data_IF_341892356206
#
_entry.id   IF_341892356206
#
_cell.length_a   1.000
_cell.length_b   1.000
_cell.length_c   1.000
_cell.angle_alpha   90.00
_cell.angle_beta   90.00
_cell.angle_gamma   90.00
#
_symmetry.space_group_name_H-M   'P 1'
#
loop_
_entity.id
_entity.type
_entity.pdbx_description
1 polymer ?
#
# COMPACT_ATOMS: atom_id res chain seq x y z
N UNK A 1 -1.68 17.51 -2.55
CA UNK A 1 -2.54 17.82 -1.11
C UNK A 1 -3.97 16.87 -1.92
N UNK A 2 -4.08 15.34 -1.50
CA UNK A 2 -5.08 15.01 -1.18
C UNK A 2 -6.70 15.34 -1.25
N UNK A 3 -8.05 16.18 -1.44
CA UNK A 3 -8.82 16.80 -0.68
C UNK A 3 -9.85 15.42 -0.20
N UNK A 4 -9.67 15.70 1.73
CA UNK A 4 -10.46 14.72 1.90
C UNK A 4 -11.71 15.46 2.47
N UNK A 5 -12.16 17.10 2.00
CA UNK A 5 -13.67 17.23 2.30
C UNK A 5 -14.32 16.81 0.99
N UNK A 6 -15.87 16.77 1.54
CA UNK A 6 -17.02 16.54 0.58
C UNK A 6 -17.12 17.83 -0.21
N UNK A 7 -17.05 17.54 -1.43
CA UNK A 7 -17.22 18.55 -2.25
C UNK A 7 -18.84 19.16 -2.21
N UNK A 8 -18.88 20.38 -2.24
CA UNK A 8 -19.91 21.01 -2.05
C UNK A 8 -20.79 21.44 -3.24
N UNK A 9 -22.12 20.93 -3.21
CA UNK A 9 -22.79 21.01 -4.05
C UNK A 9 -24.38 20.69 -3.93
N UNK A 10 -25.52 21.69 -4.21
CA UNK A 10 -26.72 21.92 -3.51
C UNK A 10 -27.29 20.52 -3.20
N UNK A 11 -27.45 19.53 -4.56
CA UNK A 11 -28.45 18.31 -4.61
C UNK A 11 -27.66 17.01 -4.77
N UNK A 12 -26.20 17.38 -4.57
CA UNK A 12 -25.77 15.73 -4.71
C UNK A 12 -25.90 15.35 -3.27
N UNK A 13 -26.24 13.98 -3.30
CA UNK A 13 -26.34 13.02 -2.43
C UNK A 13 -25.02 12.96 -1.38
N UNK A 14 -25.48 12.73 -0.08
CA UNK A 14 -23.91 12.57 0.65
C UNK A 14 -23.50 11.64 0.19
N UNK A 15 -23.61 10.22 -0.44
CA UNK A 15 -22.83 9.11 -0.82
C UNK A 15 -22.17 9.60 -2.02
N UNK A 16 -22.97 10.23 -3.13
CA UNK A 16 -22.52 10.40 -4.71
C UNK A 16 -21.07 11.35 -4.00
N UNK A 17 -21.09 12.43 -3.24
CA UNK A 17 -19.73 13.20 -2.95
C UNK A 17 -19.15 12.42 -2.22
N UNK A 18 -19.62 11.50 -1.11
CA UNK A 18 -18.37 10.39 -0.77
C UNK A 18 -17.23 9.62 -1.69
N UNK A 19 -18.14 9.40 -2.80
CA UNK A 19 -17.69 8.26 -3.40
C UNK A 19 -16.65 8.81 -4.67
N UNK A 20 -17.17 10.42 -4.80
CA UNK A 20 -16.26 11.38 -5.64
C UNK A 20 -15.13 11.60 -4.99
N UNK A 21 -15.06 11.77 -3.96
CA UNK A 21 -13.68 12.25 -3.20
C UNK A 21 -12.84 11.31 -2.74
N UNK A 22 -13.64 9.83 -2.99
CA UNK A 22 -12.69 8.60 -3.35
C UNK A 22 -12.32 8.00 -4.29
N UNK A 23 -13.05 8.50 -5.43
CA UNK A 23 -12.33 8.48 -6.79
C UNK A 23 -11.41 9.63 -7.23
N UNK A 24 -11.48 11.05 -6.15
CA UNK A 24 -10.79 12.23 -6.28
C UNK A 24 -9.18 12.02 -5.63
N UNK A 25 -8.93 10.76 -4.80
CA UNK A 25 -8.37 10.49 -4.31
C UNK A 25 -7.43 9.57 -4.50
N UNK A 26 -8.13 8.57 -5.55
CA UNK A 26 -7.67 7.72 -6.68
C UNK A 26 -6.72 8.16 -8.00
N UNK A 27 -7.64 9.23 -8.30
CA UNK A 27 -7.12 9.38 -9.85
C UNK A 27 -6.05 10.71 -9.52
N UNK A 28 -6.04 10.90 -8.05
CA UNK A 28 -4.98 12.38 -7.48
C UNK A 28 -5.55 13.74 -8.68
N UNK A 29 -7.06 13.74 -8.64
CA UNK A 29 -7.51 14.84 -9.27
C UNK A 29 -8.43 15.72 -8.46
N UNK A 30 -7.93 16.75 -8.28
CA UNK A 30 -8.91 17.94 -7.87
C UNK A 30 -10.28 17.67 -7.27
N UNK A 31 -10.83 17.72 -5.90
CA UNK A 31 -12.02 16.91 -5.88
C UNK A 31 -12.90 17.67 -6.59
N UNK A 32 -13.00 18.80 -6.93
CA UNK A 32 -13.57 20.20 -7.74
C UNK A 32 -13.96 19.89 -9.34
N UNK A 33 -13.03 19.17 -9.92
CA UNK A 33 -12.97 18.51 -11.33
C UNK A 33 -13.30 17.21 -11.59
N UNK A 34 -13.66 16.84 -10.50
CA UNK A 34 -15.00 15.46 -10.55
C UNK A 34 -16.10 16.05 -11.01
N UNK A 35 -16.49 15.06 -12.19
CA UNK A 35 -18.24 15.35 -12.31
C UNK A 35 -19.38 15.07 -11.37
N UNK A 36 -19.33 16.22 -10.69
CA UNK A 36 -21.40 15.72 -9.65
C UNK A 36 -22.38 15.51 -10.45
N UNK A 37 -23.14 14.42 -10.23
CA UNK A 37 -24.57 14.80 -10.58
C UNK A 37 -25.31 14.85 -9.46
N UNK A 38 -26.40 15.31 -9.59
CA UNK A 38 -27.22 15.54 -8.92
C UNK A 38 -28.35 14.35 -8.59
N UNK A 39 -28.44 13.39 -8.99
CA UNK A 39 -28.74 11.66 -9.08
C UNK A 39 -28.00 10.86 -8.59
N UNK A 40 -29.14 9.88 -8.43
CA UNK A 40 -28.43 8.75 -7.39
C UNK A 40 -27.24 8.22 -7.65
N UNK A 41 -26.16 7.33 -7.10
CA UNK A 41 -25.56 7.11 -7.09
C UNK A 41 -25.22 6.12 -8.70
N UNK A 42 -26.24 5.23 -9.32
CA UNK A 42 -26.34 4.35 -10.45
C UNK A 42 -26.04 5.38 -11.22
N UNK A 43 -26.67 6.82 -11.40
CA UNK A 43 -26.55 7.54 -12.76
C UNK A 43 -25.21 8.25 -12.74
N UNK A 44 -24.83 8.70 -11.37
CA UNK A 44 -23.41 9.26 -11.13
C UNK A 44 -22.32 7.98 -11.40
N UNK A 45 -22.09 6.57 -11.56
CA UNK A 45 -21.62 5.84 -11.49
C UNK A 45 -21.52 5.84 -13.63
N UNK A 46 -22.32 5.86 -14.11
CA UNK A 46 -22.61 5.76 -15.37
C UNK A 46 -21.53 7.14 -15.90
N UNK A 47 -22.27 8.35 -15.47
CA UNK A 47 -20.77 9.73 -16.10
C UNK A 47 -19.28 9.56 -15.36
N UNK A 48 -19.20 9.06 -14.38
CA UNK A 48 -18.15 8.96 -14.12
C UNK A 48 -17.30 7.67 -14.85
N UNK A 49 -17.99 6.39 -15.60
CA UNK A 49 -17.24 5.53 -16.37
C UNK A 49 -16.74 6.00 -17.57
N UNK A 50 -17.85 7.23 -18.40
CA UNK A 50 -17.42 7.88 -19.09
C UNK A 50 -16.24 8.68 -19.50
N UNK A 51 -16.18 9.83 -17.93
CA UNK A 51 -15.48 10.67 -18.00
C UNK A 51 -14.16 10.25 -16.97
N UNK A 52 -14.02 8.79 -16.84
CA UNK A 52 -12.71 8.00 -16.63
C UNK A 52 -12.15 7.46 -17.61
N UNK A 53 -12.77 7.17 -18.96
CA UNK A 53 -12.32 6.60 -19.99
C UNK A 53 -11.57 7.30 -21.03
N UNK A 54 -12.08 9.18 -21.13
CA UNK A 54 -11.57 10.33 -21.81
C UNK A 54 -10.03 9.84 -21.38
N UNK A 55 -9.84 9.64 -19.50
CA UNK A 55 -8.66 10.08 -18.81
C UNK A 55 -7.86 8.39 -19.12
N UNK A 56 -8.14 7.41 -19.89
CA UNK A 56 -7.43 6.06 -20.09
C UNK A 56 -7.31 5.26 -18.66
N UNK A 57 -8.71 5.45 -17.84
CA UNK A 57 -8.94 4.52 -16.91
C UNK A 57 -10.54 4.17 -17.10
N UNK A 58 -10.67 3.27 -16.17
CA UNK A 58 -11.95 2.48 -16.43
C UNK A 58 -12.66 2.29 -14.67
N UNK A 59 -13.92 2.28 -14.28
CA UNK A 59 -14.78 2.04 -13.02
C UNK A 59 -15.34 0.71 -13.14
N UNK A 60 -14.32 -0.54 -12.84
CA UNK A 60 -14.20 -1.89 -12.72
C UNK A 60 -15.89 -2.45 -11.15
N UNK A 61 -16.81 -3.04 -11.37
CA UNK A 61 -17.46 -3.01 -10.78
C UNK A 61 -17.14 -5.05 -10.13
N UNK A 62 -16.81 -5.13 -8.71
CA UNK A 62 -16.24 -6.03 -7.88
C UNK A 62 -17.54 -6.68 -7.62
N UNK A 63 -17.91 -8.15 -8.01
CA UNK A 63 -18.92 -9.46 -7.57
C UNK A 63 -18.90 -9.48 -5.74
N UNK A 64 -17.71 -9.68 -5.45
CA UNK A 64 -17.17 -10.73 -4.18
C UNK A 64 -16.21 -9.34 -3.82
N UNK A 65 -16.72 -8.30 -3.24
CA UNK A 65 -15.85 -7.69 -2.24
C UNK A 65 -15.22 -8.29 -0.49
N UNK A 66 -16.08 -9.23 -0.43
CA UNK A 66 -15.52 -9.45 0.69
C UNK A 66 -13.90 -10.55 0.87
N UNK A 67 -13.93 -11.28 -0.76
CA UNK A 67 -13.49 -12.20 -1.13
C UNK A 67 -12.01 -11.21 -2.20
N UNK A 68 -12.57 -10.05 -2.32
CA UNK A 68 -11.17 -9.40 -3.21
C UNK A 68 -10.24 -9.12 -2.26
N UNK A 69 -8.76 -9.55 -3.23
CA UNK A 69 -7.71 -9.35 -2.70
C UNK A 69 -6.90 -8.57 -3.81
N UNK A 70 -6.65 -7.14 -3.98
CA UNK A 70 -6.04 -6.14 -4.97
C UNK A 70 -4.93 -5.66 -3.99
N UNK A 71 -3.54 -5.34 -4.39
CA UNK A 71 -3.27 -4.18 -4.29
C UNK A 71 -2.99 -3.26 -4.78
N UNK A 72 -4.00 -2.52 -5.24
CA UNK A 72 -4.38 -1.67 -5.73
C UNK A 72 -5.68 -1.08 -5.31
N UNK A 73 -6.43 0.10 -6.08
CA UNK A 73 -7.13 1.35 -5.47
C UNK A 73 -8.69 1.00 -5.62
N UNK A 74 -9.42 0.60 -4.68
CA UNK A 74 -11.08 0.64 -4.86
C UNK A 74 -12.03 1.30 -4.25
N UNK A 75 -12.90 1.54 -4.51
CA UNK A 75 -13.63 2.22 -3.94
C UNK A 75 -15.12 1.55 -3.11
N UNK A 76 -15.41 1.50 -1.95
CA UNK A 76 -16.91 0.23 -1.56
C UNK A 76 -17.38 1.30 -1.03
N UNK A 77 -18.74 0.84 -0.98
CA UNK A 77 -20.08 1.74 -0.63
C UNK A 77 -20.17 0.48 0.95
N UNK A 78 -20.13 0.62 2.19
CA UNK A 78 -20.67 0.24 3.27
C UNK A 78 -22.01 0.69 3.49
N UNK A 79 -22.87 -0.75 4.07
CA UNK A 79 -24.03 -0.34 4.91
C UNK A 79 -24.42 0.64 5.75
N UNK A 80 -24.97 1.48 5.90
CA UNK A 80 -25.61 2.00 6.69
C UNK A 80 -25.84 1.83 7.91
N UNK A 81 -26.40 0.26 8.01
CA UNK A 81 -26.66 -0.57 8.94
C UNK A 81 -25.82 -0.98 9.32
N UNK A 82 -24.34 -1.18 8.98
CA UNK A 82 -22.91 -1.75 9.22
C UNK A 82 -23.17 -1.09 10.73
N UNK A 83 -22.41 -1.72 12.26
CA UNK A 83 -22.41 -1.34 13.48
C UNK A 83 -21.23 -0.65 13.16
N UNK A 84 -20.34 -0.63 12.68
CA UNK A 84 -19.41 -0.05 12.49
C UNK A 84 -19.49 2.50 11.65
N UNK A 85 -20.37 2.00 11.14
CA UNK A 85 -21.08 2.88 10.45
C UNK A 85 -22.22 3.91 11.59
N UNK A 86 -21.89 4.84 12.45
CA UNK A 86 -22.94 5.29 13.49
C UNK A 86 -23.68 6.20 12.57
N UNK A 87 -24.62 5.78 12.33
CA UNK A 87 -25.87 6.45 11.29
C UNK A 87 -27.31 5.90 11.66
N UNK A 88 -28.56 6.44 11.04
CA UNK A 88 -29.93 6.00 10.89
C UNK A 88 -30.01 4.93 10.12
N UNK A 89 -30.81 3.97 10.86
CA UNK A 89 -31.39 2.54 9.57
C UNK A 89 -31.34 2.78 8.16
N UNK A 90 -32.39 4.74 8.02
CA UNK A 90 -32.15 5.02 6.88
C UNK A 90 -31.32 5.69 6.19
N UNK A 91 -30.01 6.14 6.81
CA UNK A 91 -28.96 6.69 5.62
C UNK A 91 -28.55 5.91 4.73
N UNK A 92 -28.35 6.50 3.80
CA UNK A 92 -27.52 6.23 2.40
C UNK A 92 -26.05 5.71 2.63
N UNK A 93 -25.68 4.92 2.65
CA UNK A 93 -24.32 4.04 2.61
C UNK A 93 -23.34 5.04 2.46
N UNK A 94 -22.05 4.44 3.13
CA UNK A 94 -20.66 5.47 3.27
C UNK A 94 -19.95 4.69 2.15
N UNK A 95 -19.48 5.72 1.32
CA UNK A 95 -18.27 5.09 0.18
C UNK A 95 -16.77 5.55 1.21
N UNK A 96 -15.51 4.73 1.15
CA UNK A 96 -14.71 4.33 1.67
C UNK A 96 -13.48 4.29 0.17
N UNK A 97 -12.48 4.54 0.44
CA UNK A 97 -11.55 3.79 -0.36
C UNK A 97 -10.93 3.12 0.42
N UNK A 98 -10.61 1.73 -0.15
CA UNK A 98 -9.58 0.49 0.02
C UNK A 98 -8.24 0.43 -0.95
N UNK A 99 -7.73 -0.09 0.23
CA UNK A 99 -6.06 -0.37 -0.31
C UNK A 99 -5.26 -1.60 0.64
N UNK A 100 -4.94 -2.29 -0.24
CA UNK A 100 -3.68 -3.34 -0.30
C UNK A 100 -4.35 -4.88 0.24
N UNK A 101 -3.29 -5.90 0.63
CA UNK A 101 -3.58 -7.15 0.76
C UNK A 101 -3.33 -8.03 1.98
N UNK A 102 -3.96 -8.07 3.11
CA UNK A 102 -5.49 -8.03 3.19
C UNK A 102 -6.16 -6.63 2.83
N UNK A 103 -7.15 -6.17 2.57
CA UNK A 103 -7.63 -4.82 2.11
C UNK A 103 -7.68 -4.24 3.28
N UNK A 104 -7.43 -3.25 3.47
CA UNK A 104 -8.11 -1.71 4.66
C UNK A 104 -8.75 -0.68 4.09
N UNK A 105 -9.32 -0.09 5.03
CA UNK A 105 -9.51 1.41 4.57
C UNK A 105 -8.95 2.28 4.59
N UNK A 106 -8.73 2.95 4.03
CA UNK A 106 -7.31 4.15 3.98
C UNK A 106 -8.25 5.95 3.74
N UNK A 107 -9.45 5.55 3.05
CA UNK A 107 -10.02 6.95 3.35
C UNK A 107 -11.41 6.92 3.65
N UNK A 108 -12.37 7.45 4.65
CA UNK A 108 -13.76 7.54 4.35
C UNK A 108 -14.43 9.17 4.82
N UNK A 109 -14.65 9.52 3.90
CA UNK A 109 -15.19 11.38 3.84
C UNK A 109 -16.34 11.29 4.71
N UNK A 110 -17.34 11.00 4.35
CA UNK A 110 -18.62 10.32 5.39
C UNK A 110 -18.11 9.92 7.20
N UNK A 111 -17.54 8.88 7.00
CA UNK A 111 -17.42 8.61 8.82
C UNK A 111 -16.13 7.77 8.75
N UNK A 112 -14.92 8.75 9.38
CA UNK A 112 -13.70 9.13 9.33
C UNK A 112 -13.35 7.14 10.53
N UNK A 113 -14.28 7.16 11.71
CA UNK A 113 -13.89 5.95 12.02
C UNK A 113 -13.76 4.69 11.19
N UNK A 114 -13.87 4.43 9.90
CA UNK A 114 -13.69 3.72 9.43
C UNK A 114 -12.42 3.27 8.78
N UNK A 115 -11.56 4.35 8.81
CA UNK A 115 -10.36 3.94 8.49
C UNK A 115 -9.57 3.36 9.17
N UNK A 116 -8.53 2.63 8.76
CA UNK A 116 -8.18 1.51 9.62
C UNK A 116 -8.84 0.19 9.55
N UNK A 117 -10.17 -0.13 9.47
CA UNK A 117 -10.90 -0.85 9.42
C UNK A 117 -10.55 -2.33 8.36
N UNK A 118 -10.48 -3.35 8.65
CA UNK A 118 -10.22 -4.56 7.33
C UNK A 118 -11.38 -4.82 6.81
N UNK A 119 -11.46 -4.56 5.36
CA UNK A 119 -12.88 -4.64 4.91
C UNK A 119 -13.35 -6.12 4.73
N UNK A 120 -12.85 -6.68 5.37
CA UNK A 120 -13.35 -8.16 5.46
C UNK A 120 -14.51 -8.03 6.56
N UNK A 121 -14.39 -7.14 7.61
CA UNK A 121 -14.81 -6.84 8.78
C UNK A 121 -16.42 -6.10 8.31
N UNK A 122 -16.21 -5.67 7.09
CA UNK A 122 -17.59 -4.27 6.89
C UNK A 122 -18.52 -5.07 6.02
N UNK A 123 -19.97 -4.67 6.13
CA UNK A 123 -20.87 -4.83 5.13
C UNK A 123 -20.91 -3.99 3.64
N UNK A 124 -20.38 -4.56 2.74
CA UNK A 124 -19.75 -4.06 1.95
C UNK A 124 -21.26 -4.24 0.61
N UNK A 125 -22.16 -2.93 -0.06
CA UNK A 125 -22.92 -3.32 -0.60
C UNK A 125 -22.38 -3.00 -1.78
N UNK A 126 -21.54 -2.30 -2.19
CA UNK A 126 -20.82 -2.16 -4.02
C UNK A 126 -19.55 -1.71 -3.75
N UNK A 127 -19.34 -2.73 -4.57
CA UNK A 127 -17.56 -2.06 -4.68
C UNK A 127 -17.13 -1.63 -6.30
N UNK A 128 -16.11 -1.06 -6.69
CA UNK A 128 -15.77 -0.68 -7.60
C UNK A 128 -14.10 -0.48 -7.88
N UNK A 129 -13.46 -1.11 -8.52
CA UNK A 129 -12.04 -0.97 -8.91
C UNK A 129 -11.70 -0.26 -9.77
N UNK A 130 -10.65 0.87 -9.87
CA UNK A 130 -10.40 1.93 -10.86
C UNK A 130 -8.98 1.51 -11.62
N UNK A 131 -9.11 0.98 -12.31
CA UNK A 131 -8.23 0.41 -13.68
C UNK A 131 -7.96 1.07 -14.46
N UNK A 132 -6.60 0.85 -15.30
CA UNK A 132 -6.17 1.57 -16.26
C UNK A 132 -6.99 0.86 -17.56
N UNK A 133 -7.31 1.32 -19.13
CA UNK A 133 -7.52 1.09 -19.89
C UNK A 133 -6.23 0.11 -20.79
N UNK A 134 -5.08 0.62 -20.49
CA UNK A 134 -4.17 0.54 -21.04
C UNK A 134 -3.39 -1.13 -20.13
N UNK A 135 -3.34 -1.93 -20.32
CA UNK A 135 -2.99 -2.99 -19.34
C UNK A 135 -1.14 -3.37 -20.05
N UNK A 136 -0.93 -2.29 -21.45
CA UNK A 136 0.59 -2.63 -21.35
C UNK A 136 1.54 -2.49 -20.53
N UNK A 137 2.10 -3.25 -20.08
CA UNK A 137 3.44 -3.10 -19.00
C UNK A 137 4.53 -2.42 -19.88
N UNK A 138 4.46 -0.64 -19.96
CA UNK A 138 5.82 0.02 -20.15
C UNK A 138 6.90 -0.18 -19.13
N UNK A 139 8.11 -0.55 -19.74
CA UNK A 139 9.18 -0.99 -19.03
C UNK A 139 9.38 0.80 -18.27
N UNK A 140 9.54 1.45 -17.36
CA UNK A 140 10.10 2.43 -17.04
C UNK A 140 11.85 2.37 -17.45
N UNK A 141 11.95 3.49 -18.22
CA UNK A 141 13.38 3.89 -18.35
C UNK A 141 13.92 3.99 -17.44
N UNK A 142 15.57 3.59 -17.81
CA UNK A 142 16.97 3.43 -16.77
C UNK A 142 16.99 5.02 -16.27
N UNK A 143 16.76 4.88 -14.56
CA UNK A 143 17.02 5.71 -14.19
C UNK A 143 18.46 5.73 -13.35
N UNK A 144 19.05 7.16 -12.96
CA UNK A 144 20.64 7.47 -13.16
C UNK A 144 20.91 6.39 -12.28
N UNK A 145 22.31 6.68 -11.74
CA UNK A 145 23.29 5.63 -10.94
C UNK A 145 22.92 5.52 -9.75
N UNK A 146 22.04 4.45 -9.88
CA UNK A 146 21.47 4.16 -8.09
C UNK A 146 22.27 3.88 -7.47
N UNK A 147 22.88 5.10 -6.31
CA UNK A 147 23.85 4.62 -5.09
C UNK A 147 23.03 4.97 -3.93
N UNK A 148 23.33 4.03 -2.87
CA UNK A 148 22.67 4.61 -1.28
C UNK A 148 23.35 3.74 -0.80
N UNK A 149 23.45 3.89 0.67
CA UNK A 149 23.90 3.34 1.66
C UNK A 149 23.11 2.01 2.48
N UNK A 150 23.40 1.64 3.34
CA UNK A 150 22.48 0.36 4.52
C UNK A 150 22.81 1.63 5.60
N UNK A 151 21.54 1.74 6.53
CA UNK A 151 21.48 2.64 7.43
C UNK A 151 21.34 1.61 8.90
N UNK A 152 20.19 0.70 8.52
CA UNK A 152 19.74 0.04 9.65
C UNK A 152 19.35 -1.23 9.09
N UNK A 153 19.67 -1.60 10.06
CA UNK A 153 19.47 -3.92 9.66
C UNK A 153 18.32 -3.99 11.04
N UNK A 154 17.17 -4.98 10.54
CA UNK A 154 16.61 -5.30 11.59
C UNK A 154 15.95 -6.62 10.90
N UNK A 155 15.84 -8.10 12.01
CA UNK A 155 15.13 -9.26 11.89
C UNK A 155 14.19 -9.24 12.73
N UNK A 156 13.26 -10.19 12.71
CA UNK A 156 11.90 -10.54 13.45
C UNK A 156 11.81 -12.04 13.67
N UNK A 157 12.20 -12.84 14.97
CA UNK A 157 12.54 -14.59 14.86
C UNK A 157 11.07 -15.26 14.70
N UNK A 158 10.31 -14.05 14.51
CA UNK A 158 9.01 -14.72 14.52
C UNK A 158 7.74 -13.92 13.70
N UNK A 159 7.11 -14.09 13.07
CA UNK A 159 5.76 -13.52 12.27
C UNK A 159 5.47 -12.23 12.90
N UNK A 160 4.93 -12.46 14.47
CA UNK A 160 4.29 -11.19 15.04
C UNK A 160 5.35 -10.57 15.99
N UNK A 161 6.19 -11.41 15.98
CA UNK A 161 7.91 -10.78 16.75
C UNK A 161 8.02 -9.70 17.25
N UNK A 162 8.42 -8.48 17.96
CA UNK A 162 9.12 -7.71 17.70
C UNK A 162 10.57 -7.48 16.75
N UNK A 163 10.40 -6.22 16.17
CA UNK A 163 12.06 -6.33 15.40
C UNK A 163 12.95 -6.34 16.18
N UNK A 164 14.09 -6.78 15.99
CA UNK A 164 15.83 -6.48 16.82
C UNK A 164 16.47 -5.81 15.34
N UNK A 165 17.31 -5.02 16.07
CA UNK A 165 18.07 -4.15 15.55
C UNK A 165 19.21 -4.86 15.23
N UNK A 166 20.65 -4.75 14.63
CA UNK A 166 21.58 -5.25 13.85
C UNK A 166 22.26 -4.51 13.56
N UNK A 167 23.81 -4.37 13.94
CA UNK A 167 24.51 -4.36 13.10
C UNK A 167 25.26 -5.04 11.80
N UNK A 168 25.29 -6.07 11.84
CA UNK A 168 25.42 -7.12 10.77
C UNK A 168 24.27 -8.24 10.39
N UNK A 169 24.19 -8.17 9.02
CA UNK A 169 22.93 -9.33 9.10
C UNK A 169 23.99 -10.69 7.61
N UNK A 170 23.56 -11.88 8.03
CA UNK A 170 23.73 -12.73 6.86
C UNK A 170 22.97 -12.90 5.74
N UNK A 171 23.12 -12.72 5.00
CA UNK A 171 21.81 -12.95 3.99
C UNK A 171 22.27 -14.21 3.25
N UNK A 172 21.07 -15.26 3.36
CA UNK A 172 21.45 -16.36 2.14
C UNK A 172 20.85 -16.90 0.83
N UNK A 173 20.93 -17.01 0.13
CA UNK A 173 20.46 -17.17 -1.21
C UNK A 173 19.17 -17.74 -1.26
N UNK A 174 18.34 -17.26 -1.97
CA UNK A 174 16.67 -18.08 -2.09
C UNK A 174 15.89 -18.31 -0.48
N UNK A 175 16.64 -17.86 0.47
CA UNK A 175 15.86 -17.93 2.06
C UNK A 175 16.16 -16.23 3.08
N UNK A 176 17.12 -15.59 2.74
CA UNK A 176 16.76 -14.28 3.25
C UNK A 176 18.15 -14.08 4.50
N UNK A 177 17.74 -13.32 5.26
CA UNK A 177 18.71 -12.83 6.70
C UNK A 177 18.74 -14.23 7.59
N UNK A 178 19.59 -14.39 7.85
CA UNK A 178 19.80 -15.21 9.14
C UNK A 178 18.65 -14.82 10.14
N UNK A 179 18.26 -15.53 11.30
CA UNK A 179 17.33 -15.24 12.27
C UNK A 179 15.72 -13.78 11.75
N UNK A 180 15.09 -14.37 10.65
CA UNK A 180 14.15 -13.37 10.20
C UNK A 180 13.67 -14.83 10.22
N UNK A 181 12.07 -14.71 10.44
CA UNK A 181 10.84 -15.11 10.27
C UNK A 181 10.89 -15.76 8.71
N UNK A 182 10.94 -14.56 7.83
CA UNK A 182 10.86 -15.26 6.52
C UNK A 182 11.76 -16.47 6.02
N UNK A 183 13.04 -16.46 6.56
CA UNK A 183 14.43 -17.19 5.98
C UNK A 183 13.70 -18.82 6.94
N UNK A 184 13.22 -18.61 8.11
CA UNK A 184 12.42 -19.55 9.10
C UNK A 184 11.51 -20.17 8.25
N UNK A 185 10.60 -19.47 7.00
CA UNK A 185 9.16 -19.75 6.41
C UNK A 185 7.86 -19.69 7.75
N UNK A 186 8.03 -18.78 8.74
CA UNK A 186 7.56 -18.47 9.82
C UNK A 186 7.13 -17.21 9.93
N UNK A 187 6.49 -16.48 8.55
CA UNK A 187 6.65 -15.45 8.49
C UNK A 187 4.75 -15.36 8.03
N UNK A 188 3.79 -14.17 8.74
CA UNK A 188 2.57 -14.26 8.41
C UNK A 188 2.09 -14.32 7.13
N UNK A 189 3.40 -14.05 5.97
CA UNK A 189 2.80 -14.24 4.37
C UNK A 189 4.03 -15.40 3.86
N UNK A 190 4.14 -15.89 4.92
CA UNK A 190 5.39 -17.47 4.07
C UNK A 190 4.45 -17.84 3.09
N UNK A 191 4.81 -18.67 1.89
CA UNK A 191 4.14 -19.15 1.28
C UNK A 191 3.46 -20.75 1.78
N UNK A 192 2.51 -20.98 1.32
CA UNK A 192 2.37 -22.71 2.08
C UNK A 192 3.49 -23.83 1.40
N UNK A 193 3.46 -23.39 0.04
CA UNK A 193 4.39 -24.37 -0.63
C UNK A 193 5.50 -23.64 -1.67
N UNK A 194 6.69 -23.99 -1.27
CA UNK A 194 7.86 -23.80 -2.47
C UNK A 194 8.08 -22.41 -2.14
N UNK A 195 9.43 -22.21 -2.26
CA UNK A 195 10.05 -20.66 -2.66
C UNK A 195 9.24 -19.94 -3.39
N UNK A 196 8.76 -18.66 -3.38
CA UNK A 196 8.45 -17.53 -3.92
C UNK A 196 8.72 -15.99 -4.41
N UNK A 197 9.38 -16.17 -5.15
CA UNK A 197 10.05 -14.45 -5.43
C UNK A 197 9.58 -13.18 -4.58
N UNK A 198 10.11 -12.44 -4.00
CA UNK A 198 9.96 -11.06 -3.30
C UNK A 198 9.70 -11.66 -1.85
N UNK A 199 10.07 -12.77 -1.42
CA UNK A 199 10.40 -12.86 -0.01
C UNK A 199 11.44 -13.15 1.13
N UNK A 200 12.63 -13.28 0.88
CA UNK A 200 14.10 -12.94 0.89
C UNK A 200 14.08 -11.79 1.85
N UNK A 201 14.03 -10.81 1.49
CA UNK A 201 14.20 -9.45 2.15
C UNK A 201 13.57 -8.15 1.86
N UNK A 202 13.16 -7.48 2.57
CA UNK A 202 12.70 -6.52 2.42
C UNK A 202 13.38 -4.91 2.70
N UNK A 203 13.01 -4.21 2.23
CA UNK A 203 13.78 -2.71 2.10
C UNK A 203 12.81 -1.34 2.14
N UNK A 204 13.24 -0.25 3.05
CA UNK A 204 12.34 0.81 3.23
C UNK A 204 13.52 1.77 2.79
N UNK A 205 13.31 2.94 2.36
CA UNK A 205 14.31 4.32 1.90
C UNK A 205 13.39 5.28 3.67
N UNK A 206 14.87 5.18 4.09
CA UNK A 206 14.75 6.04 5.42
C UNK A 206 14.12 7.64 5.07
N UNK A 207 13.84 8.31 3.58
CA UNK A 207 13.62 9.87 3.37
C UNK A 207 11.98 9.52 3.88
N UNK A 208 11.26 8.64 3.56
CA UNK A 208 10.22 7.73 3.88
C UNK A 208 9.51 8.38 5.21
N UNK A 209 10.31 7.61 6.41
CA UNK A 209 9.96 7.99 7.44
C UNK A 209 10.72 9.70 7.80
N UNK A 210 11.72 9.65 7.57
CA UNK A 210 11.98 11.43 7.82
C UNK A 210 10.50 12.66 7.24
N UNK A 211 9.83 11.92 6.55
CA UNK A 211 8.95 12.77 5.96
C UNK A 211 7.79 12.30 6.43
N UNK A 212 7.30 11.03 7.41
CA UNK A 212 6.20 10.83 7.86
C UNK A 212 6.74 11.70 9.29
N UNK A 213 7.65 11.63 9.69
CA UNK A 213 8.33 12.20 11.46
C UNK A 213 7.84 13.64 11.17
N UNK A 214 8.15 14.07 9.58
CA UNK A 214 7.97 16.13 9.26
C UNK A 214 6.54 16.27 8.91
N UNK A 215 5.80 15.52 8.83
CA UNK A 215 4.25 15.02 8.51
C UNK A 215 3.52 15.30 10.39
N UNK A 216 3.67 14.82 11.01
CA UNK A 216 3.81 14.60 12.61
C UNK A 216 3.34 12.98 12.87
N UNK A 217 3.73 13.03 11.59
CA UNK A 217 2.90 10.80 12.18
C UNK A 217 4.35 10.21 12.27
N UNK A 218 5.16 10.02 12.82
CA UNK A 218 6.46 9.15 13.05
C UNK A 218 6.29 8.10 12.98
N UNK A 219 7.08 6.90 12.38
CA UNK A 219 7.46 5.75 12.63
C UNK A 219 8.58 5.00 12.56
N UNK A 220 9.22 4.52 13.37
CA UNK A 220 10.40 3.96 13.63
C UNK A 220 10.55 2.82 12.56
N UNK A 221 12.38 2.36 12.11
CA UNK A 221 12.65 1.34 11.62
C UNK A 221 12.24 -0.14 11.75
N UNK A 222 12.12 -0.09 13.24
CA UNK A 222 11.12 -1.36 13.60
C UNK A 222 9.58 -1.35 13.39
N UNK A 223 9.17 0.02 13.48
CA UNK A 223 7.82 -0.05 13.37
C UNK A 223 7.63 -0.46 11.52
N UNK A 224 8.47 -0.21 10.77
CA UNK A 224 8.36 -0.87 9.38
C UNK A 224 8.20 -2.17 8.89
N UNK A 225 8.69 -2.94 10.62
CA UNK A 225 9.01 -4.06 10.28
C UNK A 225 9.40 -4.52 8.92
N UNK A 226 10.44 -3.95 8.04
CA UNK A 226 11.53 -3.97 7.12
C UNK A 226 12.71 -4.98 7.69
N UNK A 227 13.89 -4.89 6.62
CA UNK A 227 14.65 -6.03 7.02
C UNK A 227 15.94 -4.72 7.06
N UNK A 228 16.19 -4.13 6.14
CA UNK A 228 16.84 -3.00 5.75
C UNK A 228 16.07 -1.69 5.47
N UNK A 229 16.42 -0.26 6.65
CA UNK A 229 16.85 0.75 6.30
C UNK A 229 18.06 1.35 4.85
N UNK A 230 17.47 2.05 4.21
CA UNK A 230 18.47 2.60 2.93
C UNK A 230 18.26 3.97 3.13
N UNK A 231 19.35 4.32 2.73
CA UNK A 231 19.43 6.08 2.56
C UNK A 231 20.07 6.47 1.39
N UNK A 232 19.91 7.50 0.45
CA UNK A 232 20.09 8.27 -0.41
C UNK A 232 19.91 7.24 -1.98
N UNK A 233 19.58 6.44 -1.78
CA UNK A 233 18.39 5.26 -3.11
C UNK A 233 16.95 5.68 -3.10
N UNK A 234 16.38 5.52 -4.51
CA UNK A 234 15.38 5.12 -4.65
C UNK A 234 15.23 4.16 -4.70
N UNK A 235 14.81 3.07 -4.12
CA UNK A 235 14.23 2.03 -3.46
C UNK A 235 13.26 1.47 -4.17
N UNK A 236 12.47 2.30 -5.02
CA UNK A 236 11.39 1.42 -6.23
C UNK A 236 11.78 1.42 -7.45
N UNK A 237 13.20 1.79 -7.54
CA UNK A 237 13.50 2.20 -8.64
C UNK A 237 14.44 0.77 -9.08
N UNK A 238 14.71 0.00 -8.01
CA UNK A 238 15.27 -1.33 -7.91
C UNK A 238 14.23 -2.45 -8.10
N UNK A 239 12.69 -2.01 -8.77
CA UNK A 239 11.79 -3.10 -9.31
C UNK A 239 12.95 -3.39 -10.49
N UNK A 240 12.93 -4.66 -10.66
CA UNK A 240 13.27 -5.38 -11.83
C UNK A 240 15.01 -5.43 -12.33
N UNK A 241 15.68 -5.01 -11.47
CA UNK A 241 17.00 -4.81 -11.58
C UNK A 241 17.98 -6.09 -10.84
N UNK A 242 18.83 -5.86 -11.09
CA UNK A 242 20.07 -6.65 -9.72
C UNK A 242 20.87 -5.43 -9.21
N UNK A 243 21.27 -5.73 -7.88
CA UNK A 243 22.02 -4.87 -7.01
C UNK A 243 22.71 -5.33 -6.19
N UNK A 244 23.99 -4.49 -5.75
CA UNK A 244 24.62 -5.32 -4.63
C UNK A 244 23.88 -4.54 -3.38
N UNK A 245 24.17 -5.51 -2.22
CA UNK A 245 23.93 -4.63 -0.77
C UNK A 245 24.93 -5.64 -0.37
N UNK A 246 25.64 -4.30 0.39
CA UNK A 246 27.13 -5.24 1.08
C UNK A 246 27.59 -5.80 0.11
N UNK A 247 27.90 -7.51 0.85
CA UNK A 247 28.58 -8.66 -0.27
C UNK A 247 27.51 -9.37 -1.05
N UNK A 248 26.09 -8.98 -0.55
CA UNK A 248 25.20 -9.85 -1.25
C UNK A 248 24.82 -9.45 -2.75
N UNK A 249 24.23 -10.43 -3.29
CA UNK A 249 23.81 -9.86 -4.70
C UNK A 249 22.59 -10.21 -4.72
N UNK A 250 21.54 -9.21 -4.99
CA UNK A 250 20.03 -8.89 -5.09
C UNK A 250 19.15 -8.30 -5.78
N UNK A 251 18.04 -9.28 -6.34
CA UNK A 251 17.05 -8.28 -6.86
C UNK A 251 15.66 -7.85 -7.00
N UNK A 252 15.67 -6.67 -7.27
CA UNK A 252 14.19 -6.15 -6.64
C UNK A 252 12.85 -6.47 -7.44
N UNK A 253 12.29 -7.21 -6.58
CA UNK A 253 10.82 -8.23 -7.08
C UNK A 253 9.81 -7.01 -7.51
N UNK A 254 9.14 -6.57 -6.29
CA UNK A 254 8.11 -5.91 -6.10
C UNK A 254 7.82 -4.84 -5.25
N UNK A 255 6.64 -3.84 -5.16
CA UNK A 255 6.63 -2.87 -4.11
C UNK A 255 5.85 -3.42 -3.07
N UNK A 256 6.88 -3.29 -1.76
CA UNK A 256 6.15 -3.85 -0.16
C UNK A 256 5.06 -3.24 0.03
N UNK A 257 3.41 -3.24 -0.47
CA UNK A 257 2.91 -2.31 -0.33
C UNK A 257 2.08 -2.45 1.10
N UNK A 258 1.77 -1.49 1.99
CA UNK A 258 1.10 -1.65 2.89
C UNK A 258 0.14 -2.42 2.99
N UNK A 259 -0.46 -3.56 4.52
CA UNK A 259 -1.25 -3.60 4.81
C UNK A 259 -2.43 -3.62 5.65
N UNK A 260 -3.74 -4.01 6.04
CA UNK A 260 -4.03 -3.89 7.34
C UNK A 260 -3.64 -4.57 8.41
N UNK A 261 -2.84 -5.73 8.48
CA UNK A 261 -1.90 -6.65 9.29
C UNK A 261 -0.61 -5.62 9.62
N UNK A 262 0.09 -4.64 8.90
CA UNK A 262 0.57 -3.87 9.11
C UNK A 262 0.85 -2.60 10.24
N UNK A 263 -0.42 -1.97 10.05
CA UNK A 263 -1.13 -1.00 10.81
C UNK A 263 -1.58 -1.80 11.89
N UNK A 264 -2.04 -2.87 12.21
CA UNK A 264 -2.37 -3.21 13.33
C UNK A 264 -1.03 -3.60 13.99
N UNK A 265 0.37 -3.91 13.81
CA UNK A 265 1.73 -4.10 14.00
C UNK A 265 2.28 -2.68 14.59
N UNK A 266 2.47 -2.17 14.25
CA UNK A 266 3.11 -0.62 13.78
C UNK A 266 2.11 0.69 14.64
N UNK A 267 1.06 0.47 14.97
CA UNK A 267 -0.33 1.37 14.93
C UNK A 267 -1.10 2.01 13.79
N UNK A 268 -2.50 2.61 14.29
CA UNK A 268 -3.27 2.88 13.18
C UNK A 268 -2.38 4.25 12.52
N UNK A 269 -3.27 3.64 11.04
CA UNK A 269 -2.94 5.26 10.39
C UNK A 269 -2.09 5.23 9.53
N UNK A 270 -0.85 4.10 9.84
CA UNK A 270 0.17 4.17 8.94
C UNK A 270 -0.02 3.57 7.36
N UNK A 271 -0.91 2.71 7.06
CA UNK A 271 -1.36 2.68 5.74
C UNK A 271 -1.41 3.53 4.55
N UNK A 272 -2.03 4.84 4.85
CA UNK A 272 -2.18 5.50 3.61
C UNK A 272 -1.01 6.30 3.69
N UNK A 273 -0.28 6.72 4.43
CA UNK A 273 1.04 7.21 4.24
C UNK A 273 2.30 6.62 3.79
N UNK A 274 1.99 5.19 3.28
CA UNK A 274 3.10 4.27 3.29
C UNK A 274 2.59 3.29 1.43
N UNK A 275 1.28 4.15 1.38
CA UNK A 275 0.88 3.93 -0.01
C UNK A 275 2.01 3.88 -1.12
N UNK A 276 2.63 3.04 -1.71
CA UNK A 276 3.34 3.12 -2.84
C UNK A 276 4.98 3.14 -2.77
N UNK A 277 4.96 3.38 -0.96
CA UNK A 277 6.27 3.99 -0.34
C UNK A 277 6.57 2.65 1.09
N UNK A 278 5.79 2.09 1.49
CA UNK A 278 5.88 0.99 1.92
C UNK A 278 7.65 0.13 1.51
N UNK A 279 7.97 0.49 0.64
CA UNK A 279 9.42 0.02 0.18
C UNK A 279 8.94 -0.95 -0.80
N UNK A 280 10.60 -2.11 -0.38
CA UNK A 280 10.76 -3.26 -1.81
C UNK A 280 10.85 -4.47 -0.90
N UNK A 281 10.48 -5.14 -2.10
CA UNK A 281 10.44 -6.73 -2.19
C UNK A 281 11.90 -7.50 -2.87
N UNK A 282 12.57 -8.53 -2.54
CA UNK A 282 13.78 -8.37 -2.51
C UNK A 282 14.48 -9.64 -2.62
N UNK A 283 14.37 -10.60 -3.47
CA UNK A 283 15.05 -11.66 -3.62
C UNK A 283 16.94 -11.69 -3.44
N UNK A 284 17.17 -12.49 -2.85
CA UNK A 284 19.02 -13.07 -2.18
C UNK A 284 19.27 -14.13 -3.11
N UNK A 285 20.37 -13.56 -4.39
CA UNK A 285 20.88 -14.26 -5.47
C UNK A 285 22.18 -14.99 -5.35
N UNK A 286 22.82 -14.20 -4.10
CA UNK A 286 24.17 -15.03 -3.64
C UNK A 286 23.91 -14.77 -2.13
N UNK A 287 24.67 -15.73 -1.57
CA UNK A 287 24.77 -15.56 0.10
C UNK A 287 26.01 -14.66 0.09
N UNK A 288 26.24 -13.56 1.62
CA UNK A 288 26.65 -12.46 1.98
C UNK A 288 26.27 -12.03 2.98
N UNK A 289 27.13 -10.89 3.26
CA UNK A 289 26.71 -10.01 4.48
C UNK A 289 26.55 -8.84 4.16
N UNK A 290 25.77 -8.39 5.06
CA UNK A 290 25.34 -6.84 5.13
C UNK A 290 25.72 -5.63 6.29
N UNK A 291 26.26 -5.24 6.34
CA UNK A 291 26.68 -3.77 7.66
C UNK A 291 26.37 -2.59 7.29
N UNK A 292 25.66 -1.63 8.31
CA UNK A 292 25.49 -0.67 8.70
C UNK A 292 26.99 -0.41 8.01
N UNK A 293 26.20 1.49 7.27
CA UNK A 293 27.12 2.11 6.31
C UNK A 293 27.88 1.60 4.63
N UNK A 294 27.66 0.15 4.59
CA UNK A 294 27.70 -0.23 3.78
C UNK A 294 27.03 0.41 2.16
N UNK A 295 27.76 -0.05 1.00
CA UNK A 295 27.26 0.85 -0.18
C UNK A 295 25.97 -0.18 -0.64
N UNK A 296 25.04 0.43 -1.45
CA UNK A 296 23.96 -0.31 -2.21
C UNK A 296 24.60 0.38 -3.64
N UNK A 297 24.56 -0.77 -4.61
CA UNK A 297 24.74 0.08 -5.57
C UNK A 297 24.24 -1.19 -7.32
N UNK A 298 23.83 -0.63 -8.39
CA UNK A 298 23.30 -1.62 -9.53
C UNK A 298 24.59 -2.26 -10.32
N UNK A 299 24.69 -3.55 -10.98
CA UNK A 299 25.58 -4.55 -10.85
C UNK A 299 24.92 -4.50 -12.40
#
# INVERSE_FOLDING_TARGET
MIDVELPGGPDATVLVRGFATCLASVTEIPVGDVPLSDNDLAHALGAWRTWLAERGSGLVPIADAVRFQWAGWWIAVVDAADPAVRSRPDAPGVAVLAFGTPPGVVLSPQAPALVGRATVELRITEAYAVASLDPVLRQTPAVPDLHGTVEGIAVAPAAEAPMQLLEIGQARAGRGLEGDRYAARAGTFSPRAGHRPGYDLTLIAAEVLDEMAAAGQPLSFAGTRRNVLTRGIDVNALVGRTFSLGTALCEGRRLCEPCVHLDRLSGPGILRPLIHRGGLRVDVLSDGEIRLGEPISLV
#
